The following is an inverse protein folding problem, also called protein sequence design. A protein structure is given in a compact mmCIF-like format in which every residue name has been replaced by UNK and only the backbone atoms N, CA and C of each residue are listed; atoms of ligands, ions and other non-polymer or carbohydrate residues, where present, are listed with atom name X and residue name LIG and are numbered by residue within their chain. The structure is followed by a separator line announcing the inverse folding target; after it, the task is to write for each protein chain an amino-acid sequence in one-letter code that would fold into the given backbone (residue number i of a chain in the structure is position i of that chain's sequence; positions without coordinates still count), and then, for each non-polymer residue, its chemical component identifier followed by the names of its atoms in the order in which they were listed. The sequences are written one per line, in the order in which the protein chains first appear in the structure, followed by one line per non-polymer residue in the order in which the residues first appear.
data_IF_282809419535
#
_entry.id   IF_282809419535
#
_cell.length_a   1.000
_cell.length_b   1.000
_cell.length_c   1.000
_cell.angle_alpha   90.00
_cell.angle_beta   90.00
_cell.angle_gamma   90.00
#
_symmetry.space_group_name_H-M   'P 1'
#
loop_
_entity.id
_entity.type
_entity.pdbx_description
1 polymer ?
#
# COMPACT_ATOMS: atom_id res chain seq x y z
N UNK A 1 31.23 -9.13 25.72
CA UNK A 1 30.26 -9.97 24.90
C UNK A 1 31.03 -10.23 23.74
N UNK A 2 30.64 -10.90 22.71
CA UNK A 2 31.36 -10.52 21.40
C UNK A 2 30.12 -9.83 20.64
N UNK A 3 29.79 -9.13 20.20
CA UNK A 3 29.20 -8.26 19.41
C UNK A 3 29.50 -8.80 17.77
N UNK A 4 27.94 -9.17 17.01
CA UNK A 4 28.15 -9.94 16.07
C UNK A 4 28.73 -8.28 14.90
N UNK A 5 29.27 -9.07 13.81
CA UNK A 5 30.10 -7.81 12.51
C UNK A 5 28.78 -7.27 11.98
N UNK A 6 29.10 -5.72 12.34
CA UNK A 6 28.17 -4.89 11.57
C UNK A 6 28.39 -5.01 9.63
N UNK A 7 27.02 -5.88 9.56
CA UNK A 7 27.42 -5.79 7.74
C UNK A 7 25.74 -5.82 7.61
N UNK A 8 25.18 -5.95 6.24
CA UNK A 8 24.72 -6.12 5.19
C UNK A 8 24.15 -7.39 4.57
N UNK A 9 23.16 -8.54 4.90
CA UNK A 9 22.79 -9.47 3.91
C UNK A 9 21.64 -9.26 2.77
N UNK A 10 22.04 -9.65 1.78
CA UNK A 10 20.85 -9.46 0.64
C UNK A 10 20.55 -11.23 0.59
N UNK A 11 19.20 -11.51 0.40
CA UNK A 11 18.16 -12.42 0.05
C UNK A 11 17.36 -12.54 -1.28
N UNK A 12 17.46 -13.02 -1.94
CA UNK A 12 16.15 -12.99 -2.88
C UNK A 12 14.86 -14.15 -2.73
N UNK A 13 14.85 -14.76 -1.76
CA UNK A 13 13.63 -14.99 -1.63
C UNK A 13 12.94 -14.92 -0.21
N UNK A 14 11.74 -15.04 0.48
CA UNK A 14 11.01 -14.57 1.78
C UNK A 14 11.47 -15.09 2.45
N UNK A 15 11.90 -16.51 2.40
CA UNK A 15 11.95 -17.74 3.14
C UNK A 15 13.65 -17.74 3.42
N UNK A 16 14.13 -17.62 2.82
CA UNK A 16 15.83 -16.90 3.04
C UNK A 16 16.18 -16.24 3.82
N UNK A 17 15.13 -14.90 3.75
CA UNK A 17 15.23 -14.17 4.78
C UNK A 17 14.80 -13.94 6.41
N UNK A 18 13.63 -14.79 6.05
CA UNK A 18 12.86 -15.37 7.31
C UNK A 18 13.81 -16.15 8.15
N UNK A 19 14.09 -16.99 7.27
CA UNK A 19 15.29 -18.16 8.23
C UNK A 19 16.13 -17.35 8.69
N UNK A 20 16.73 -16.42 8.22
CA UNK A 20 18.28 -15.73 8.66
C UNK A 20 18.30 -14.69 9.38
N UNK A 21 16.24 -14.14 9.76
CA UNK A 21 16.11 -13.43 10.61
C UNK A 21 15.97 -14.24 11.95
N UNK A 22 15.63 -15.42 11.96
CA UNK A 22 15.28 -16.26 12.87
C UNK A 22 16.83 -16.78 13.54
N UNK A 23 17.50 -17.02 12.37
CA UNK A 23 19.14 -17.61 13.18
C UNK A 23 19.56 -16.73 13.87
N UNK A 24 19.24 -15.23 13.55
CA UNK A 24 20.33 -14.00 14.19
C UNK A 24 19.23 -13.10 15.41
N UNK A 25 17.82 -13.38 15.51
CA UNK A 25 17.49 -13.06 16.48
C UNK A 25 17.99 -13.07 17.83
N UNK A 26 18.69 -14.47 18.31
CA UNK A 26 19.19 -14.49 19.61
C UNK A 26 20.41 -12.99 19.72
N UNK A 27 21.14 -12.43 19.01
CA UNK A 27 21.90 -11.90 18.68
C UNK A 27 21.49 -10.09 18.82
N UNK A 28 20.25 -10.09 18.60
CA UNK A 28 19.60 -8.92 18.54
C UNK A 28 18.90 -8.81 19.97
N UNK A 29 18.55 -7.09 20.09
CA UNK A 29 17.24 -7.32 21.10
C UNK A 29 15.97 -6.52 20.77
N UNK A 30 16.73 -5.18 19.57
CA UNK A 30 15.77 -4.35 18.96
C UNK A 30 16.08 -5.43 17.08
N UNK A 31 14.56 -5.19 16.63
CA UNK A 31 14.29 -5.49 15.29
C UNK A 31 13.69 -4.34 14.72
N UNK A 32 14.22 -3.43 13.92
CA UNK A 32 12.74 -2.33 12.89
C UNK A 32 12.83 -3.16 11.54
N UNK A 33 11.76 -2.66 11.06
CA UNK A 33 11.07 -3.45 9.77
C UNK A 33 10.63 -2.29 8.92
N UNK A 34 11.48 -2.28 7.81
CA UNK A 34 10.74 -1.35 6.84
C UNK A 34 8.94 -2.02 6.25
N UNK A 35 8.34 -0.73 5.83
CA UNK A 35 6.54 -0.99 5.84
C UNK A 35 6.25 -1.91 4.36
N UNK A 36 6.49 -0.68 3.53
CA UNK A 36 6.16 -0.90 2.25
C UNK A 36 6.79 -1.64 1.57
N UNK A 37 6.55 -2.92 0.29
CA UNK A 37 7.43 -3.82 -0.14
C UNK A 37 8.26 -4.48 0.60
N UNK A 38 8.02 -4.56 1.88
CA UNK A 38 8.49 -5.50 3.13
C UNK A 38 7.28 -6.03 3.86
N UNK A 39 7.07 -5.71 4.79
CA UNK A 39 6.27 -6.56 5.60
C UNK A 39 4.61 -6.27 4.88
N UNK A 40 4.24 -4.91 3.90
CA UNK A 40 3.18 -4.88 3.46
C UNK A 40 3.11 -4.75 1.56
N UNK A 41 3.16 -5.39 1.28
CA UNK A 41 2.76 -5.52 -0.78
C UNK A 41 1.69 -4.85 -0.76
N UNK A 42 1.64 -3.93 -2.01
CA UNK A 42 0.59 -3.28 -2.66
C UNK A 42 0.42 -4.70 -3.66
N UNK A 43 -1.13 -4.79 -3.96
CA UNK A 43 -2.03 -4.91 -5.26
C UNK A 43 -1.36 -4.66 -6.93
N UNK A 44 -1.38 -3.57 -6.18
CA UNK A 44 -1.28 -2.37 -7.82
C UNK A 44 0.37 -2.02 -7.79
N UNK A 45 1.08 -2.16 -8.73
CA UNK A 45 2.22 -1.81 -9.48
C UNK A 45 3.55 -0.45 -8.78
N UNK A 46 2.11 0.81 -9.22
CA UNK A 46 2.36 1.95 -8.99
C UNK A 46 1.86 2.28 -7.72
N UNK A 47 2.09 2.52 -6.43
CA UNK A 47 1.11 3.65 -5.48
C UNK A 47 0.81 4.75 -5.56
N UNK A 48 1.01 5.55 -6.66
CA UNK A 48 0.42 6.69 -7.38
C UNK A 48 -1.05 6.72 -7.26
N UNK A 49 -1.28 5.49 -8.14
CA UNK A 49 -2.75 4.90 -8.30
C UNK A 49 -3.74 4.62 -7.32
N UNK A 50 -3.51 4.79 -6.13
CA UNK A 50 -4.36 4.98 -5.30
C UNK A 50 -4.91 6.34 -5.12
N UNK A 51 -3.91 7.67 -5.57
CA UNK A 51 -4.54 8.63 -5.79
C UNK A 51 -5.63 9.40 -6.23
N UNK A 52 -5.84 8.72 -7.36
CA UNK A 52 -6.77 8.79 -8.30
C UNK A 52 -8.25 8.95 -7.65
N UNK A 53 -8.84 7.24 -7.55
CA UNK A 53 -9.64 7.25 -6.93
C UNK A 53 -9.96 8.02 -5.90
N UNK A 54 -9.19 8.82 -4.96
CA UNK A 54 -9.64 9.72 -3.89
C UNK A 54 -9.62 11.23 -4.49
N UNK A 55 -9.10 11.66 -5.98
CA UNK A 55 -9.39 12.51 -7.25
C UNK A 55 -10.83 12.25 -7.13
N UNK A 56 -11.12 11.38 -7.73
CA UNK A 56 -12.51 11.30 -8.33
C UNK A 56 -13.73 11.85 -6.71
N UNK A 57 -13.30 11.39 -5.95
CA UNK A 57 -13.64 10.99 -4.70
C UNK A 57 -14.04 12.25 -4.48
N UNK A 58 -13.02 13.18 -4.38
CA UNK A 58 -13.15 14.51 -3.57
C UNK A 58 -13.81 15.78 -5.03
N UNK A 59 -13.90 14.97 -6.37
CA UNK A 59 -14.32 15.77 -7.17
C UNK A 59 -16.19 15.28 -7.27
N UNK A 60 -16.31 14.45 -6.66
CA UNK A 60 -17.66 14.05 -6.67
C UNK A 60 -18.46 14.88 -5.11
N UNK A 61 -17.57 14.75 -4.34
CA UNK A 61 -17.65 15.94 -2.95
C UNK A 61 -17.92 17.26 -3.68
N UNK A 62 -16.51 17.82 -3.88
CA UNK A 62 -17.82 19.33 -4.49
C UNK A 62 -18.39 19.54 -5.94
N UNK A 63 -18.87 18.24 -6.53
CA UNK A 63 -19.92 18.34 -7.68
C UNK A 63 -21.17 18.79 -6.28
N UNK A 64 -21.48 18.12 -5.22
CA UNK A 64 -22.52 17.81 -4.30
C UNK A 64 -22.64 19.54 -3.77
N UNK A 65 -21.38 20.09 -3.94
CA UNK A 65 -21.13 21.58 -3.34
C UNK A 65 -21.58 22.40 -4.43
N UNK A 66 -21.79 21.85 -5.49
CA UNK A 66 -22.63 22.99 -6.78
C UNK A 66 -21.25 23.21 -7.47
N UNK A 67 -20.20 22.73 -7.17
CA UNK A 67 -18.56 23.70 -7.40
C UNK A 67 -18.38 22.07 -8.80
N UNK A 68 -17.69 22.64 -10.08
CA UNK A 68 -17.61 21.62 -11.30
C UNK A 68 -16.38 21.90 -11.34
N UNK A 69 -15.55 20.63 -10.60
CA UNK A 69 -14.11 20.60 -10.98
C UNK A 69 -13.97 19.02 -11.35
N UNK A 70 -13.23 19.12 -12.30
CA UNK A 70 -12.94 17.44 -12.66
C UNK A 70 -11.84 16.89 -11.76
N UNK A 71 -11.59 15.09 -11.32
CA UNK A 71 -11.07 14.94 -11.23
C UNK A 71 -9.47 14.60 -11.75
N UNK A 72 -8.92 15.13 -12.17
CA UNK A 72 -7.50 15.46 -13.33
C UNK A 72 -7.36 16.83 -12.31
N UNK A 73 -8.05 17.21 -12.84
CA UNK A 73 -7.38 18.98 -11.93
C UNK A 73 -7.67 18.93 -10.13
N UNK A 74 -8.24 18.10 -9.90
CA UNK A 74 -8.38 17.62 -8.30
C UNK A 74 -6.99 17.66 -7.90
N UNK A 75 -6.35 16.06 -8.86
CA UNK A 75 -5.31 15.16 -8.86
C UNK A 75 -3.80 16.52 -9.02
N UNK A 76 -4.31 17.07 -10.15
CA UNK A 76 -3.15 18.16 -10.68
C UNK A 76 -2.81 19.08 -8.96
N UNK A 77 -4.19 19.62 -8.99
CA UNK A 77 -3.72 20.56 -7.20
C UNK A 77 -3.12 19.78 -5.98
N UNK A 78 -3.39 18.37 -5.93
CA UNK A 78 -2.72 17.86 -5.49
C UNK A 78 -1.37 17.97 -5.16
N UNK A 79 -0.64 17.31 -6.57
CA UNK A 79 0.30 17.44 -6.72
C UNK A 79 1.20 18.35 -6.57
N UNK A 80 0.86 19.21 -7.15
CA UNK A 80 1.29 20.21 -6.94
C UNK A 80 1.87 21.17 -5.50
N UNK A 81 0.48 21.18 -4.67
CA UNK A 81 0.53 21.38 -3.46
C UNK A 81 1.73 20.28 -2.38
N UNK A 82 1.15 18.92 -3.19
CA UNK A 82 2.04 18.31 -2.16
C UNK A 82 3.82 18.38 -2.29
N UNK A 83 4.23 18.87 -3.88
CA UNK A 83 5.31 19.25 -4.63
C UNK A 83 5.84 20.71 -3.69
N UNK A 84 5.02 21.58 -3.33
CA UNK A 84 5.30 22.78 -2.98
C UNK A 84 6.04 23.08 -1.36
N UNK A 85 4.92 21.69 -0.75
CA UNK A 85 5.13 21.38 0.52
C UNK A 85 6.89 20.13 0.62
N UNK A 86 7.16 19.70 -0.09
CA UNK A 86 8.42 19.28 -0.22
C UNK A 86 9.31 20.23 -0.72
N UNK A 87 9.45 21.14 -1.28
CA UNK A 87 10.40 22.20 -1.57
C UNK A 87 10.61 23.53 -0.56
N UNK A 88 9.22 23.36 0.43
CA UNK A 88 9.57 23.88 1.59
C UNK A 88 9.99 23.47 2.63
N UNK A 89 9.97 22.34 3.02
CA UNK A 89 10.52 21.89 3.85
C UNK A 89 12.03 21.09 3.48
N UNK A 90 12.57 21.09 1.95
CA UNK A 90 13.31 20.98 1.90
C UNK A 90 14.54 22.99 1.80
N UNK A 91 14.20 23.53 2.36
CA UNK A 91 14.63 24.63 2.88
C UNK A 91 15.13 24.83 4.34
N UNK A 92 14.95 23.58 4.99
CA UNK A 92 15.06 23.83 6.61
C UNK A 92 15.65 21.82 6.85
N UNK A 93 15.29 21.01 5.99
CA UNK A 93 16.06 19.69 6.20
C UNK A 93 15.91 19.08 4.30
N UNK A 94 16.69 18.45 4.52
CA UNK A 94 17.92 17.64 3.44
C UNK A 94 16.83 17.26 2.74
N UNK A 95 15.56 15.86 3.10
CA UNK A 95 15.35 15.14 2.66
C UNK A 95 13.42 15.34 2.35
N UNK A 96 13.84 16.65 2.04
CA UNK A 96 12.08 17.44 1.41
C UNK A 96 11.04 16.32 1.47
N UNK A 97 10.44 16.11 2.67
CA UNK A 97 9.23 15.60 2.70
C UNK A 97 8.21 16.05 3.04
N UNK A 98 7.07 15.34 2.42
CA UNK A 98 5.63 15.68 2.51
C UNK A 98 4.75 15.19 3.71
N UNK A 99 4.06 16.11 4.12
CA UNK A 99 3.50 15.60 5.71
C UNK A 99 1.91 15.63 4.77
N UNK A 100 0.94 14.62 5.02
CA UNK A 100 -0.18 13.79 4.02
C UNK A 100 -1.38 15.12 5.03
N UNK A 101 -1.53 15.44 6.31
CA UNK A 101 -2.48 16.33 6.68
C UNK A 101 -2.24 17.71 6.22
N UNK A 102 -0.86 18.14 6.35
CA UNK A 102 -1.11 19.67 5.80
C UNK A 102 -0.89 19.89 4.22
N UNK A 103 -0.37 19.01 3.24
CA UNK A 103 -0.72 19.10 2.03
C UNK A 103 -1.88 19.07 1.77
N UNK A 104 -2.30 18.24 2.15
CA UNK A 104 -4.18 17.69 1.75
C UNK A 104 -4.86 19.06 2.64
N UNK A 105 -5.26 19.36 3.90
CA UNK A 105 -5.64 20.45 4.17
C UNK A 105 -6.00 21.33 3.48
N UNK A 106 -4.20 21.80 2.95
CA UNK A 106 -3.72 22.79 1.71
C UNK A 106 -4.83 22.74 0.35
N UNK A 107 -4.58 21.44 -0.16
CA UNK A 107 -5.24 21.21 -1.52
C UNK A 107 -6.89 21.34 -0.89
N UNK A 108 -7.57 20.67 -0.02
CA UNK A 108 -8.57 20.70 -0.06
C UNK A 108 -9.28 22.63 0.25
N UNK A 109 -8.29 23.55 0.85
CA UNK A 109 -8.82 24.61 1.31
C UNK A 109 -8.41 25.37 -0.29
N UNK A 110 -7.90 25.07 -1.28
CA UNK A 110 -7.75 25.29 -2.53
C UNK A 110 -8.97 25.24 -3.51
N UNK A 111 -9.14 23.87 -3.44
CA UNK A 111 -10.96 23.53 -3.70
C UNK A 111 -12.15 24.32 -3.24
N UNK A 112 -12.08 24.37 -2.07
CA UNK A 112 -13.10 24.43 -1.53
C UNK A 112 -13.48 25.92 -0.90
N UNK A 113 -12.15 26.33 -0.43
CA UNK A 113 -12.81 27.83 -0.78
C UNK A 113 -13.07 27.78 1.10
N UNK A 114 -14.05 28.54 1.17
CA UNK A 114 -14.92 28.89 2.37
C UNK A 114 -16.00 27.84 2.74
N UNK A 115 -15.83 26.92 2.04
CA UNK A 115 -16.75 25.81 2.18
C UNK A 115 -15.59 24.69 2.92
N UNK A 116 -14.06 24.32 3.35
CA UNK A 116 -13.49 23.80 3.97
C UNK A 116 -13.69 23.76 5.15
N UNK A 117 -13.93 22.46 5.76
CA UNK A 117 -13.89 22.40 7.20
C UNK A 117 -13.30 21.05 7.45
N UNK A 118 -12.65 20.62 9.10
CA UNK A 118 -11.88 19.64 9.31
C UNK A 118 -12.92 18.10 9.37
N UNK A 119 -14.15 18.30 8.61
CA UNK A 119 -14.48 16.76 8.96
C UNK A 119 -14.31 16.89 7.41
N UNK A 120 -14.61 17.78 6.35
CA UNK A 120 -14.08 17.31 4.89
C UNK A 120 -12.94 16.47 5.08
N UNK A 121 -11.78 16.83 5.64
CA UNK A 121 -10.24 16.49 6.27
C UNK A 121 -10.55 15.07 6.55
N UNK A 122 -10.95 14.68 7.31
CA UNK A 122 -11.52 13.47 8.10
C UNK A 122 -12.14 12.72 6.83
N UNK A 123 -13.16 13.24 6.50
CA UNK A 123 -13.37 12.25 5.30
C UNK A 123 -12.97 11.91 3.79
N UNK A 124 -11.91 12.69 3.81
CA UNK A 124 -11.13 12.37 2.93
C UNK A 124 -9.84 11.60 3.41
N UNK A 125 -9.77 11.49 4.31
CA UNK A 125 -7.82 11.47 4.75
C UNK A 125 -8.93 9.75 5.05
N UNK A 126 -10.15 9.58 5.64
CA UNK A 126 -10.81 8.37 6.11
C UNK A 126 -11.07 7.52 4.52
N UNK A 127 -11.19 7.86 3.72
CA UNK A 127 -11.52 7.50 2.08
C UNK A 127 -9.73 6.96 1.43
N UNK A 128 -8.94 7.97 1.18
CA UNK A 128 -7.37 7.47 1.32
C UNK A 128 -6.57 6.31 1.94
N UNK A 129 -7.06 6.54 3.55
CA UNK A 129 -6.67 5.54 4.10
C UNK A 129 -7.38 4.19 3.96
N UNK A 130 -8.70 4.04 3.42
CA UNK A 130 -9.02 3.15 3.10
C UNK A 130 -8.59 2.87 1.74
N UNK A 131 -8.61 3.03 0.44
CA UNK A 131 -8.22 3.06 -0.54
C UNK A 131 -6.78 2.50 -0.04
N UNK A 132 -6.30 3.11 0.54
CA UNK A 132 -4.33 2.11 0.88
C UNK A 132 -4.30 0.91 0.99
N UNK A 133 -5.61 1.13 2.63
CA UNK A 133 -5.35 -0.53 3.12
C UNK A 133 -6.08 -1.60 1.95
N UNK A 134 -7.49 -1.16 1.33
CA UNK A 134 -7.57 -2.28 0.78
C UNK A 134 -6.68 -2.74 -0.63
N UNK A 135 -5.73 -1.94 -0.85
CA UNK A 135 -4.47 -2.44 -1.36
C UNK A 135 -3.45 -3.40 -1.18
N UNK A 136 -3.22 -2.98 0.41
CA UNK A 136 -1.99 -3.45 0.86
C UNK A 136 -2.26 -5.21 1.22
N UNK A 137 -1.48 -5.55 1.50
CA UNK A 137 -1.68 -7.60 1.68
C UNK A 137 -0.42 -7.45 2.42
N UNK A 138 -0.34 -7.92 3.75
CA UNK A 138 0.97 -8.97 4.37
C UNK A 138 1.46 -9.58 4.05
N UNK A 139 2.44 -9.75 4.00
CA UNK A 139 3.04 -11.12 3.75
C UNK A 139 3.29 -12.19 5.01
N UNK A 140 2.81 -13.02 5.28
CA UNK A 140 2.63 -13.71 5.80
C UNK A 140 3.98 -14.42 6.67
N UNK A 141 4.92 -14.99 5.59
CA UNK A 141 6.13 -15.50 6.66
C UNK A 141 6.85 -14.20 7.39
N UNK A 142 6.68 -13.24 6.89
CA UNK A 142 7.28 -11.89 7.50
C UNK A 142 6.36 -11.80 9.00
N UNK A 143 5.14 -11.42 9.20
CA UNK A 143 4.01 -11.58 9.75
C UNK A 143 4.44 -12.30 10.91
N UNK A 144 4.58 -13.68 10.66
CA UNK A 144 4.81 -14.80 11.84
C UNK A 144 6.26 -14.84 11.65
N UNK A 145 7.44 -14.14 11.78
CA UNK A 145 8.98 -13.89 12.20
C UNK A 145 8.68 -12.51 12.56
N UNK A 146 7.53 -11.36 12.97
CA UNK A 146 7.34 -10.99 13.83
C UNK A 146 6.70 -11.21 15.16
N UNK A 147 5.82 -11.93 15.01
CA UNK A 147 5.00 -12.42 15.93
C UNK A 147 6.54 -13.43 16.72
N UNK A 148 6.77 -14.52 16.17
CA UNK A 148 7.67 -14.46 16.99
C UNK A 148 8.87 -14.04 18.07
N UNK A 149 9.05 -12.64 17.20
CA UNK A 149 10.18 -11.89 17.94
C UNK A 149 9.70 -11.11 18.80
N UNK A 150 8.07 -10.65 18.98
CA UNK A 150 7.72 -10.54 19.67
C UNK A 150 7.17 -11.44 21.17
N UNK A 151 6.97 -12.29 20.90
CA UNK A 151 6.74 -13.81 21.81
C UNK A 151 8.51 -13.80 22.47
N UNK A 152 9.62 -13.79 21.82
CA UNK A 152 11.01 -13.29 22.31
C UNK A 152 11.46 -12.10 23.06
N UNK A 153 10.28 -11.41 23.29
CA UNK A 153 10.73 -10.08 24.01
C UNK A 153 11.44 -9.18 23.32
N UNK A 154 11.71 -9.10 21.84
CA UNK A 154 12.43 -8.50 21.05
C UNK A 154 11.18 -7.08 21.46
N UNK A 155 12.19 -6.21 20.92
CA UNK A 155 11.84 -4.10 20.84
C UNK A 155 11.70 -4.22 19.54
N UNK A 156 10.17 -4.61 18.80
CA UNK A 156 9.29 -4.54 17.55
C UNK A 156 9.74 -2.70 17.02
N UNK A 157 9.94 -2.10 15.75
CA UNK A 157 9.61 -0.92 15.61
C UNK A 157 9.81 -1.11 14.36
N UNK A 158 8.78 -0.07 13.46
CA UNK A 158 8.77 0.24 11.77
C UNK A 158 9.46 1.50 11.43
N UNK A 159 9.79 1.23 10.06
CA UNK A 159 10.54 2.94 9.83
C UNK A 159 10.08 3.03 8.59
N UNK A 160 9.20 3.75 8.14
CA UNK A 160 8.99 4.08 6.41
C UNK A 160 9.78 5.54 6.17
N UNK A 161 9.74 5.08 4.62
CA UNK A 161 9.71 6.60 4.48
C UNK A 161 8.75 6.90 3.37
N UNK A 162 7.56 8.02 3.91
CA UNK A 162 6.35 8.03 3.30
C UNK A 162 5.75 9.13 3.34
N UNK A 163 5.01 9.65 2.76
CA UNK A 163 4.04 11.04 2.81
C UNK A 163 2.95 10.70 4.10
N UNK A 164 2.64 9.86 5.04
CA UNK A 164 1.61 9.25 5.60
C UNK A 164 2.24 9.38 6.98
N UNK A 165 2.08 10.15 7.73
CA UNK A 165 2.06 10.58 9.20
C UNK A 165 2.33 8.43 10.26
N UNK A 166 2.64 8.73 11.17
CA UNK A 166 3.12 7.72 12.13
C UNK A 166 0.99 7.19 11.97
N UNK A 167 0.53 7.94 12.97
CA UNK A 167 -0.70 7.75 13.09
C UNK A 167 -1.53 7.03 12.34
N UNK A 168 -1.22 7.85 10.64
CA UNK A 168 -2.21 7.00 9.89
C UNK A 168 -1.42 5.73 9.18
N UNK A 169 0.13 5.07 9.69
CA UNK A 169 0.54 4.00 9.22
C UNK A 169 0.08 3.23 10.37
N UNK A 170 -0.40 3.62 11.63
CA UNK A 170 -0.42 2.80 12.63
C UNK A 170 -2.41 2.12 12.29
N UNK A 171 -2.99 3.02 11.93
CA UNK A 171 -4.52 2.11 11.09
C UNK A 171 -4.10 1.20 9.96
N UNK A 172 -2.93 1.49 9.15
CA UNK A 172 -2.43 0.34 8.22
C UNK A 172 -2.39 -1.35 8.51
N UNK A 173 -1.35 -0.54 9.72
CA UNK A 173 -0.85 -2.07 10.89
C UNK A 173 -2.03 -2.63 11.28
N UNK A 174 -2.82 -1.72 11.95
CA UNK A 174 -3.81 -2.43 12.57
C UNK A 174 -5.22 -3.17 12.14
N UNK A 175 -4.93 -2.73 10.26
CA UNK A 175 -6.05 -3.59 9.64
C UNK A 175 -5.86 -4.60 9.43
N UNK A 176 -3.95 -4.48 8.98
CA UNK A 176 -3.33 -5.64 9.22
C UNK A 176 -3.28 -6.44 9.87
N UNK A 177 -3.40 -6.57 11.20
CA UNK A 177 -3.59 -7.46 12.27
C UNK A 177 -2.13 -7.19 12.53
N UNK A 178 -1.26 -6.38 12.94
CA UNK A 178 0.33 -6.46 13.31
C UNK A 178 0.68 -5.38 14.22
N UNK A 179 -0.43 -3.94 14.05
CA UNK A 179 0.15 -3.49 15.22
C UNK A 179 -0.27 -3.69 16.50
N UNK A 180 -0.60 -4.40 17.18
CA UNK A 180 -0.07 -4.92 18.93
C UNK A 180 1.64 -5.35 18.75
N UNK A 181 2.13 -5.61 17.78
CA UNK A 181 3.45 -6.40 18.15
C UNK A 181 4.49 -5.44 18.25
N UNK A 182 4.62 -4.35 17.58
CA UNK A 182 5.09 -3.42 17.45
C UNK A 182 5.30 -2.11 18.52
N UNK A 183 6.64 -1.78 19.41
CA UNK A 183 6.47 -0.73 20.22
C UNK A 183 6.38 1.05 19.74
N UNK A 184 6.52 1.31 18.46
CA UNK A 184 6.19 2.38 17.65
C UNK A 184 6.22 2.08 16.15
N UNK A 185 5.93 3.15 15.65
CA UNK A 185 5.90 3.08 14.27
C UNK A 185 6.30 4.68 14.20
N UNK A 186 7.27 4.96 12.64
CA UNK A 186 8.08 5.91 12.51
C UNK A 186 8.04 6.55 11.22
N UNK A 187 7.38 7.16 10.81
CA UNK A 187 7.57 8.01 9.41
C UNK A 187 7.90 9.11 9.31
N UNK A 188 8.97 9.36 8.09
CA UNK A 188 9.60 10.37 7.55
C UNK A 188 8.51 11.46 7.31
N UNK A 189 7.40 11.30 7.34
CA UNK A 189 6.49 12.81 7.32
C UNK A 189 6.37 13.48 8.72
N UNK A 190 6.55 12.54 9.77
CA UNK A 190 6.56 13.33 11.07
C UNK A 190 8.10 13.65 11.22
N UNK A 191 8.99 13.23 11.23
CA UNK A 191 10.50 13.48 11.64
C UNK A 191 11.17 14.36 10.28
N UNK A 192 10.60 14.73 9.35
CA UNK A 192 11.47 15.03 7.94
C UNK A 192 13.07 13.95 7.89
N UNK A 193 13.21 12.87 8.45
CA UNK A 193 14.18 12.88 8.47
C UNK A 193 13.89 11.19 7.52
N UNK A 194 14.34 10.51 6.65
CA UNK A 194 14.47 10.00 5.83
C UNK A 194 15.50 8.54 5.95
N UNK A 195 15.53 7.14 6.20
CA UNK A 195 15.84 5.90 5.84
C UNK A 195 16.80 6.35 4.74
N UNK A 196 16.24 6.80 3.31
CA UNK A 196 16.89 7.35 2.16
C UNK A 196 18.31 7.83 2.44
N UNK A 197 18.75 8.95 3.52
CA UNK A 197 19.68 9.49 3.76
C UNK A 197 20.36 9.28 4.98
N UNK A 198 19.85 8.27 5.65
CA UNK A 198 20.49 7.26 6.82
C UNK A 198 19.88 8.39 7.98
N UNK A 199 19.31 9.38 8.29
CA UNK A 199 19.22 10.45 9.19
C UNK A 199 18.09 9.58 10.39
N UNK A 200 17.19 8.89 9.54
CA UNK A 200 15.97 7.67 10.57
C UNK A 200 16.82 7.45 11.73
N UNK A 201 17.82 6.21 11.51
CA UNK A 201 18.12 5.52 12.10
C UNK A 201 19.00 6.16 13.41
N UNK A 202 19.79 7.02 13.49
CA UNK A 202 20.55 8.17 14.42
C UNK A 202 19.36 8.66 15.36
N UNK A 203 18.12 9.34 14.86
CA UNK A 203 16.83 9.57 15.52
C UNK A 203 16.33 8.40 16.02
N UNK A 204 16.03 7.72 15.84
CA UNK A 204 15.44 6.43 16.55
C UNK A 204 16.27 5.73 17.41
N UNK A 205 17.30 5.92 17.46
CA UNK A 205 18.61 5.14 18.10
C UNK A 205 18.30 6.21 19.72
N UNK A 206 18.19 7.80 19.36
CA UNK A 206 18.60 8.42 20.51
C UNK A 206 17.21 8.62 21.18
N UNK A 207 16.09 8.54 20.72
CA UNK A 207 14.83 8.64 20.98
C UNK A 207 14.32 7.40 21.69
N UNK A 208 14.91 6.15 21.56
CA UNK A 208 14.16 4.87 21.91
C UNK A 208 15.19 4.24 22.85
N UNK A 209 16.57 5.26 22.74
CA UNK A 209 17.41 4.69 23.54
C UNK A 209 18.28 3.23 23.53
N UNK A 210 17.89 3.06 22.09
CA UNK A 210 18.66 1.52 21.50
C UNK A 210 20.02 1.67 20.69
N UNK A 211 20.59 0.44 21.32
CA UNK A 211 21.95 0.23 21.23
C UNK A 211 22.18 -0.65 19.74
N UNK A 212 22.62 0.37 19.02
CA UNK A 212 23.20 0.24 17.33
C UNK A 212 23.54 -1.27 16.93
N UNK A 213 24.63 -2.09 18.03
CA UNK A 213 25.24 -3.31 18.34
C UNK A 213 24.12 -4.55 17.99
N UNK A 214 23.15 -3.90 18.57
CA UNK A 214 22.42 -5.08 19.05
C UNK A 214 20.86 -5.01 18.39
N UNK A 215 21.06 -4.28 17.32
CA UNK A 215 20.00 -3.68 16.68
C UNK A 215 19.84 -4.24 15.34
N UNK A 216 18.95 -5.31 14.70
CA UNK A 216 18.50 -5.42 13.32
C UNK A 216 17.62 -4.46 12.48
N UNK A 217 17.95 -4.25 11.24
CA UNK A 217 16.75 -3.76 10.40
C UNK A 217 16.85 -4.81 9.39
N UNK A 218 15.43 -4.65 9.22
CA UNK A 218 14.90 -5.69 8.03
C UNK A 218 14.00 -5.24 6.75
N UNK A 219 14.50 -4.76 5.49
CA UNK A 219 13.86 -4.05 4.43
C UNK A 219 14.31 -4.45 3.08
N UNK A 220 13.36 -3.64 2.14
CA UNK A 220 13.78 -3.98 0.87
C UNK A 220 14.71 -3.49 -0.16
N UNK A 221 14.97 -1.85 0.51
CA UNK A 221 15.95 -1.73 -0.32
C UNK A 221 17.00 -1.70 -0.12
N UNK A 222 18.06 -1.94 -0.99
CA UNK A 222 19.55 -1.95 -0.37
C UNK A 222 20.13 -1.21 -0.50
N UNK A 223 19.70 0.06 -0.30
CA UNK A 223 20.51 1.54 0.09
C UNK A 223 20.04 1.84 1.14
N UNK A 224 18.46 2.41 1.12
CA UNK A 224 17.90 2.84 2.40
C UNK A 224 17.50 1.54 3.75
N UNK A 225 17.34 0.28 3.52
CA UNK A 225 17.58 -0.17 4.30
C UNK A 225 18.85 -1.79 4.25
N UNK A 226 19.88 -1.21 3.59
CA UNK A 226 20.89 -2.19 3.43
C UNK A 226 22.16 -1.19 4.05
N UNK A 227 22.48 -0.24 2.52
CA UNK A 227 23.37 0.50 3.53
C UNK A 227 23.59 1.63 4.70
N UNK A 228 22.21 1.96 4.52
CA UNK A 228 21.66 3.32 5.27
C UNK A 228 22.17 2.99 7.23
N UNK A 229 21.38 1.26 7.42
CA UNK A 229 21.87 1.46 8.66
C UNK A 229 22.99 0.79 9.20
N UNK A 230 23.95 0.51 8.15
CA UNK A 230 25.22 -0.20 8.68
C UNK A 230 26.20 0.92 8.94
N UNK A 231 26.09 2.38 7.82
CA UNK A 231 26.68 3.28 8.27
C UNK A 231 26.45 4.18 9.24
N UNK A 232 25.44 3.62 10.11
CA UNK A 232 24.49 3.98 11.54
C UNK A 232 24.79 2.82 13.11
N UNK A 233 25.75 1.89 12.28
CA UNK A 233 26.38 0.42 12.71
C UNK A 233 25.19 -0.30 13.46
N UNK A 234 23.95 -0.74 12.57
CA UNK A 234 23.03 -1.20 12.51
C UNK A 234 23.24 -2.64 11.44
N UNK A 235 23.08 -3.45 11.88
CA UNK A 235 22.99 -5.06 10.99
C UNK A 235 21.53 -4.97 10.00
N UNK A 236 21.74 -5.57 8.61
CA UNK A 236 20.31 -5.23 7.93
C UNK A 236 20.33 -6.43 6.79
N UNK A 237 19.41 -6.77 7.22
CA UNK A 237 18.88 -8.14 5.80
C UNK A 237 18.29 -7.42 5.11
N UNK A 238 18.51 -7.43 3.94
CA UNK A 238 17.79 -6.77 2.63
C UNK A 238 16.96 -7.86 1.82
N UNK A 239 15.84 -7.62 1.21
CA UNK A 239 15.15 -8.66 0.50
C UNK A 239 14.76 -8.25 -0.73
N UNK A 240 15.27 -8.82 -1.54
CA UNK A 240 15.44 -8.19 -3.10
C UNK A 240 14.38 -9.69 -3.49
N UNK A 241 13.01 -9.05 -3.64
CA UNK A 241 12.13 -10.34 -4.04
C UNK A 241 12.38 -9.99 -5.49
N UNK A 242 12.86 -10.90 -6.67
CA UNK A 242 12.41 -11.04 -7.75
C UNK A 242 10.85 -11.50 -8.31
N UNK A 243 10.14 -12.11 -7.71
CA UNK A 243 8.96 -12.63 -8.15
C UNK A 243 8.01 -11.43 -7.48
N UNK A 244 7.71 -10.58 -6.84
CA UNK A 244 7.09 -9.55 -6.78
C UNK A 244 7.67 -8.26 -7.70
N UNK A 245 8.87 -8.20 -7.78
CA UNK A 245 9.12 -7.29 -9.06
C UNK A 245 8.64 -8.13 -10.38
N UNK A 246 9.49 -8.99 -10.62
CA UNK A 246 8.25 -9.66 -12.27
C UNK A 246 6.74 -9.20 -11.67
N UNK A 247 6.15 -9.53 -11.19
CA UNK A 247 4.56 -9.16 -10.90
C UNK A 247 3.93 -8.10 -10.91
N UNK A 248 4.77 -6.83 -10.36
CA UNK A 248 4.75 -5.69 -10.59
C UNK A 248 4.84 -5.15 -11.93
N UNK A 249 6.07 -5.86 -12.45
CA UNK A 249 6.49 -5.44 -13.76
C UNK A 249 5.39 -5.51 -14.56
N UNK A 250 4.83 -7.31 -14.65
CA UNK A 250 3.17 -7.70 -15.64
C UNK A 250 2.08 -6.95 -15.61
N UNK A 251 1.91 -6.24 -14.11
CA UNK A 251 0.62 -5.50 -13.76
C UNK A 251 0.93 -4.23 -14.49
N UNK A 252 2.19 -3.60 -14.64
CA UNK A 252 2.55 -2.55 -15.13
C UNK A 252 2.18 -2.83 -16.82
N UNK A 253 2.69 -3.74 -17.34
CA UNK A 253 2.21 -4.00 -18.84
C UNK A 253 0.80 -4.33 -19.43
N UNK A 254 -0.08 -4.51 -18.31
CA UNK A 254 -1.44 -4.85 -18.17
C UNK A 254 -2.26 -3.28 -18.36
N UNK A 255 -2.09 -2.67 -17.56
CA UNK A 255 -2.36 -1.71 -17.27
C UNK A 255 -1.94 -0.80 -18.27
N UNK A 256 -0.59 -0.32 -19.02
CA UNK A 256 -0.74 0.39 -20.16
C UNK A 256 -1.53 0.06 -21.31
N UNK A 257 -1.47 -1.49 -21.68
CA UNK A 257 -2.31 -2.17 -22.35
C UNK A 257 -3.69 -1.57 -22.49
N UNK A 258 -3.94 -1.68 -21.46
CA UNK A 258 -5.73 -1.73 -20.59
C UNK A 258 -5.78 -0.41 -21.56
N UNK A 259 -4.93 1.20 -21.66
CA UNK A 259 -5.42 2.20 -21.91
C UNK A 259 -6.17 2.43 -23.55
N UNK A 260 -5.86 1.11 -24.38
CA UNK A 260 -6.20 1.09 -25.53
C UNK A 260 -6.48 -0.57 -26.30
N UNK A 261 -6.89 -1.21 -25.17
CA UNK A 261 -7.16 -2.46 -25.51
C UNK A 261 -7.83 -2.87 -24.85
N UNK A 262 -9.41 -2.88 -24.55
CA UNK A 262 -10.37 -3.34 -23.51
C UNK A 262 -10.10 -4.79 -22.68
N UNK A 263 -9.36 -5.94 -23.41
CA UNK A 263 -8.99 -7.15 -23.25
C UNK A 263 -8.51 -7.00 -21.87
N UNK A 264 -7.19 -6.01 -22.42
CA UNK A 264 -6.00 -5.97 -20.63
C UNK A 264 -6.96 -4.83 -19.27
N UNK A 265 -7.70 -4.59 -19.81
CA UNK A 265 -8.51 -3.77 -18.11
C UNK A 265 -9.06 -5.28 -17.24
N UNK A 266 -9.42 -6.27 -18.17
CA UNK A 266 -9.42 -7.80 -17.27
C UNK A 266 -8.91 -8.06 -16.91
N UNK A 267 -7.42 -8.04 -17.96
CA UNK A 267 -5.89 -8.63 -17.44
C UNK A 267 -5.79 -7.67 -15.86
N UNK A 268 -5.43 -6.53 -15.95
CA UNK A 268 -5.78 -5.79 -15.41
C UNK A 268 -6.25 -5.56 -14.06
N UNK A 269 -7.63 -5.78 -14.02
CA UNK A 269 -8.53 -6.07 -12.90
C UNK A 269 -8.53 -7.86 -12.38
N UNK A 270 -8.16 -8.51 -12.61
CA UNK A 270 -7.68 -9.81 -12.65
C UNK A 270 -6.40 -9.50 -11.32
N UNK A 271 -5.50 -8.56 -11.80
CA UNK A 271 -4.44 -9.04 -11.34
C UNK A 271 -4.51 -8.18 -9.89
N UNK A 272 -5.71 -7.44 -9.63
CA UNK A 272 -5.62 -6.43 -8.46
C UNK A 272 -6.50 -7.61 -7.52
N UNK A 273 -7.46 -8.69 -8.29
CA UNK A 273 -8.49 -9.65 -7.79
C UNK A 273 -7.00 -10.91 -7.15
N UNK A 274 -6.10 -11.00 -7.85
CA UNK A 274 -5.31 -11.92 -7.74
C UNK A 274 -5.12 -12.35 -6.09
N UNK A 275 -5.49 -13.60 -5.66
CA UNK A 275 -5.04 -13.40 -4.22
C UNK A 275 -3.64 -13.55 -4.09
N UNK A 276 -2.72 -12.80 -4.41
CA UNK A 276 -1.51 -12.46 -3.66
C UNK A 276 -1.75 -13.31 -2.26
N UNK A 277 -2.65 -13.16 -1.57
CA UNK A 277 -3.72 -14.41 -0.63
C UNK A 277 -3.45 -15.54 -0.81
N UNK A 278 -2.84 -16.20 -2.39
CA UNK A 278 -2.52 -17.17 -2.47
C UNK A 278 -0.94 -17.45 -2.23
N UNK A 279 -0.15 -16.45 -2.10
CA UNK A 279 0.73 -16.42 -1.75
C UNK A 279 0.89 -17.11 0.14
N UNK A 280 -0.15 -16.29 0.52
CA UNK A 280 -0.27 -16.33 1.93
C UNK A 280 -1.28 -17.98 2.49
N UNK A 281 -2.30 -18.51 1.19
CA UNK A 281 -2.65 -19.72 1.54
C UNK A 281 -2.72 -20.20 0.13
N UNK A 282 -2.21 -21.91 0.27
CA UNK A 282 -2.06 -22.63 -0.39
C UNK A 282 -3.38 -23.21 -1.57
N UNK A 283 -3.15 -22.97 -2.34
CA UNK A 283 -4.47 -23.49 -3.51
C UNK A 283 -3.86 -24.45 -4.13
N UNK A 284 -4.79 -25.53 -4.65
CA UNK A 284 -4.58 -26.22 -6.50
C UNK A 284 -4.18 -25.59 -7.44
N UNK A 285 -3.58 -26.42 -8.20
CA UNK A 285 -3.20 -25.72 -9.60
C UNK A 285 -4.36 -25.53 -10.41
N UNK A 286 -5.30 -26.48 -10.39
CA UNK A 286 -6.84 -26.01 -11.29
C UNK A 286 -7.37 -24.57 -10.45
N UNK A 287 -7.59 -24.62 -9.36
CA UNK A 287 -7.73 -23.09 -8.89
C UNK A 287 -6.84 -21.91 -9.66
N UNK A 288 -5.36 -21.89 -9.43
CA UNK A 288 -4.77 -21.03 -9.90
C UNK A 288 -4.69 -20.77 -12.15
N UNK A 289 -5.07 -22.03 -12.13
CA UNK A 289 -5.03 -22.02 -13.31
C UNK A 289 -6.61 -21.16 -13.70
N UNK A 290 -8.04 -21.87 -13.39
CA UNK A 290 -9.29 -21.16 -13.58
C UNK A 290 -9.01 -19.84 -13.23
N UNK A 291 -8.46 -19.15 -12.15
CA UNK A 291 -8.83 -17.79 -11.76
C UNK A 291 -7.92 -17.38 -12.76
N UNK A 292 -6.65 -17.74 -13.25
CA UNK A 292 -5.61 -17.02 -14.42
C UNK A 292 -6.27 -16.84 -15.48
N UNK A 293 -6.96 -17.73 -15.54
CA UNK A 293 -7.60 -17.71 -17.40
C UNK A 293 -8.83 -17.13 -17.48
N UNK A 294 -10.03 -17.91 -16.45
CA UNK A 294 -11.40 -17.92 -16.58
C UNK A 294 -11.45 -16.24 -16.02
N UNK A 295 -10.80 -16.00 -14.82
CA UNK A 295 -11.13 -14.65 -14.08
C UNK A 295 -11.20 -13.73 -14.69
N UNK A 296 -10.26 -12.93 -15.44
CA UNK A 296 -10.24 -11.98 -16.35
C UNK A 296 -11.34 -11.98 -17.47
N UNK A 297 -11.52 -13.00 -18.19
CA UNK A 297 -12.79 -13.02 -18.79
C UNK A 297 -14.01 -12.75 -18.14
N UNK A 298 -14.32 -13.57 -17.79
CA UNK A 298 -15.76 -13.31 -16.43
C UNK A 298 -15.66 -12.04 -15.69
N UNK A 299 -14.78 -11.46 -15.37
CA UNK A 299 -14.88 -10.13 -14.33
C UNK A 299 -14.54 -9.00 -15.83
N UNK A 300 -14.14 -9.08 -17.28
CA UNK A 300 -14.55 -7.91 -17.95
C UNK A 300 -15.80 -8.07 -18.71
N UNK A 301 -16.22 -9.33 -18.42
CA UNK A 301 -17.44 -9.37 -19.02
C UNK A 301 -18.52 -8.59 -18.02
N UNK A 302 -18.46 -9.14 -16.58
CA UNK A 302 -19.17 -8.27 -15.74
C UNK A 302 -18.92 -6.66 -15.57
N UNK A 303 -17.85 -6.02 -15.98
CA UNK A 303 -17.47 -4.85 -15.84
C UNK A 303 -18.37 -4.25 -17.06
N UNK A 304 -18.21 -5.14 -18.49
CA UNK A 304 -18.97 -4.35 -19.28
C UNK A 304 -20.24 -4.47 -19.37
N UNK A 305 -20.90 -5.51 -18.68
CA UNK A 305 -22.36 -5.78 -18.46
C UNK A 305 -22.65 -4.16 -17.41
N UNK A 306 -21.50 -4.05 -16.51
CA UNK A 306 -22.81 -2.79 -15.87
C UNK A 306 -22.23 -1.43 -16.09
N UNK A 307 -21.34 -0.87 -17.15
CA UNK A 307 -21.31 0.02 -17.87
C UNK A 307 -22.57 -0.04 -18.91
N UNK A 308 -22.57 -0.68 -19.23
CA UNK A 308 -23.89 -1.04 -20.22
C UNK A 308 -25.26 -0.84 -19.92
N UNK A 309 -25.16 -0.85 -18.87
CA UNK A 309 -26.57 -1.11 -17.80
C UNK A 309 -26.90 0.12 -17.50
N UNK A 310 -25.47 1.01 -16.98
CA UNK A 310 -25.76 2.53 -16.98
C UNK A 310 -25.61 2.82 -17.80
N UNK A 311 -24.87 2.75 -19.25
CA UNK A 311 -25.31 3.58 -19.88
C UNK A 311 -26.96 3.87 -20.76
N UNK A 312 -27.67 2.18 -20.47
CA UNK A 312 -29.31 2.13 -21.22
C UNK A 312 -30.12 2.65 -19.82
N UNK A 313 -29.80 2.66 -18.56
CA UNK A 313 -30.67 3.12 -17.57
C UNK A 313 -31.06 1.67 -17.51
N UNK A 314 -30.88 0.46 -17.51
CA UNK A 314 -31.48 -1.12 -17.05
C UNK A 314 -31.39 -1.11 -15.49
N UNK A 315 -32.03 -1.36 -14.94
CA UNK A 315 -32.44 -1.71 -13.23
C UNK A 315 -32.40 -3.32 -12.63
N UNK A 316 -32.22 -3.85 -13.92
CA UNK A 316 -32.78 -5.47 -13.88
C UNK A 316 -31.74 -6.39 -15.12
N UNK A 317 -30.94 -7.34 -14.48
CA UNK A 317 -30.30 -8.36 -15.14
C UNK A 317 -30.53 -9.22 -14.56
N UNK A 318 -30.72 -10.31 -15.92
CA UNK A 318 -31.61 -11.69 -15.74
C UNK A 318 -30.19 -12.76 -16.08
N UNK A 319 -29.46 -13.76 -15.02
CA UNK A 319 -28.65 -14.39 -15.78
C UNK A 319 -29.25 -16.25 -15.96
N UNK A 320 -29.88 -16.33 -17.62
CA UNK A 320 -30.76 -17.51 -17.49
C UNK A 320 -29.76 -19.12 -17.70
N UNK A 321 -28.57 -18.83 -17.43
CA UNK A 321 -27.88 -19.94 -17.89
C UNK A 321 -27.62 -20.77 -17.11
N UNK A 322 -27.20 -21.94 -16.64
CA UNK A 322 -26.60 -22.92 -15.60
C UNK A 322 -25.37 -21.99 -15.41
N UNK A 323 -24.56 -21.61 -16.18
CA UNK A 323 -23.13 -21.21 -16.28
C UNK A 323 -23.41 -19.38 -15.71
N UNK A 324 -24.65 -19.38 -15.96
CA UNK A 324 -24.75 -17.54 -15.82
C UNK A 324 -24.94 -17.26 -14.20
N UNK A 325 -25.32 -18.47 -13.14
CA UNK A 325 -24.89 -18.63 -12.12
C UNK A 325 -23.42 -17.98 -11.69
N UNK A 326 -22.76 -18.11 -12.20
CA UNK A 326 -21.33 -18.00 -12.05
C UNK A 326 -21.22 -17.10 -12.48
N UNK A 327 -21.07 -16.26 -13.17
CA UNK A 327 -21.36 -14.90 -13.92
C UNK A 327 -21.92 -14.03 -12.81
N UNK A 328 -23.31 -14.28 -13.00
CA UNK A 328 -24.03 -13.51 -11.15
C UNK A 328 -23.41 -13.59 -9.79
N UNK A 329 -22.91 -14.50 -9.64
CA UNK A 329 -22.09 -14.69 -8.48
C UNK A 329 -20.39 -13.44 -8.25
N UNK A 330 -20.43 -13.29 -9.71
CA UNK A 330 -18.70 -12.41 -9.33
C UNK A 330 -19.51 -11.27 -9.99
N UNK A 331 -20.44 -11.07 -10.35
CA UNK A 331 -21.44 -9.92 -10.75
C UNK A 331 -21.80 -9.22 -9.07
N UNK A 332 -22.45 -9.88 -8.15
CA UNK A 332 -23.28 -9.44 -7.20
C UNK A 332 -21.51 -9.42 -6.02
N UNK A 333 -20.64 -10.02 -6.01
CA UNK A 333 -19.32 -9.70 -5.37
C UNK A 333 -19.13 -8.57 -5.79
N UNK A 334 -18.63 -8.07 -7.30
CA UNK A 334 -17.76 -7.05 -7.44
C UNK A 334 -18.63 -6.12 -7.57
N UNK A 335 -19.75 -5.77 -8.37
CA UNK A 335 -20.45 -4.58 -8.85
C UNK A 335 -20.32 -3.69 -7.39
N UNK A 336 -20.75 -3.73 -6.77
CA UNK A 336 -20.41 -3.10 -5.18
C UNK A 336 -19.77 -2.71 -4.67
N UNK A 337 -18.27 -2.71 -5.10
CA UNK A 337 -16.99 -2.40 -4.56
C UNK A 337 -16.66 -1.27 -6.06
N UNK A 338 -16.66 -1.59 -7.35
CA UNK A 338 -16.70 -1.15 -8.22
C UNK A 338 -17.48 0.46 -8.89
N UNK A 339 -18.73 0.30 -8.27
CA UNK A 339 -19.60 1.04 -8.54
C UNK A 339 -20.44 1.64 -7.16
N UNK A 340 -19.84 2.32 -6.03
CA UNK A 340 -20.14 2.37 -4.60
C UNK A 340 -21.47 3.84 -5.46
N UNK A 341 -21.42 3.96 -5.63
CA UNK A 341 -22.95 4.92 -6.06
C UNK A 341 -24.07 4.73 -5.78
N UNK A 342 -23.86 3.27 -5.92
CA UNK A 342 -25.65 2.51 -6.01
C UNK A 342 -26.29 2.26 -6.96
N UNK A 343 -26.02 2.95 -7.95
CA UNK A 343 -26.80 2.69 -9.42
C UNK A 343 -26.13 2.20 -10.31
N UNK A 344 -26.82 0.59 -9.56
CA UNK A 344 -26.80 -0.46 -10.42
C UNK A 344 -28.43 -1.37 -10.79
N UNK A 345 -27.73 -1.68 -12.08
CA UNK A 345 -29.18 -3.18 -11.61
C UNK A 345 -29.17 -4.20 -10.88
N UNK A 346 -30.35 -4.41 -10.38
CA UNK A 346 -30.58 -5.49 -9.33
C UNK A 346 -29.99 -7.30 -10.42
N UNK A 347 -29.43 -8.10 -9.93
CA UNK A 347 -29.44 -9.40 -10.54
C UNK A 347 -30.26 -10.26 -9.94
N UNK A 348 -30.74 -11.14 -10.83
CA UNK A 348 -31.82 -12.36 -10.58
C UNK A 348 -31.63 -13.61 -11.33
#
# INVERSE_FOLDING_TARGET
MNYPNVSSHTYYTIDQLVAAGRSMASAYQTVSFDLFDTLLIRRIHDPDLVKRPVARYISALASQGKRKISWQTVQKIRDETEKAQRLETGRTYEDQEACYPVFMEQTLRGIFGSDYTDDLLNKVTNYELHMESSMLIPRAPLMELVKELHLQGKRLFVISDVYLPAIHLKILLDRAGILPYFEDVISSADTFLAKASGRAFPLVQKKFQIDEKTWLHIGDNPISDGLRPVESGITSLVLKDSDEKFRKALIKRYHNYSKGRPFYRGRALQQLMLPLEAENIERQDLYREGFNFFGPMIGAFVHYLADECRRLGLTKVFFFSREGYTFKNVCDINTPLLYRDGDLPRTE
#
